data_IF_662488203880
#
_entry.id   IF_662488203880
#
_cell.length_a   1.000
_cell.length_b   1.000
_cell.length_c   1.000
_cell.angle_alpha   90.00
_cell.angle_beta   90.00
_cell.angle_gamma   90.00
#
_symmetry.space_group_name_H-M   'P 1'
#
loop_
_entity.id
_entity.type
_entity.pdbx_description
1 polymer ?
#
# COMPACT_ATOMS: atom_id res chain seq x y z
N UNK A 1 6.23 4.64 24.14
CA UNK A 1 6.96 4.90 22.89
C UNK A 1 5.46 4.14 21.61
N UNK A 2 5.30 5.01 20.88
CA UNK A 2 4.63 4.08 19.91
C UNK A 2 5.48 4.01 18.41
N UNK A 3 5.59 3.06 17.89
CA UNK A 3 6.62 2.88 16.49
C UNK A 3 5.28 2.37 15.48
N UNK A 4 5.66 3.01 13.86
CA UNK A 4 5.00 2.46 13.01
C UNK A 4 6.68 2.35 11.69
N UNK A 5 6.18 1.30 11.20
CA UNK A 5 6.96 1.09 9.83
C UNK A 5 6.01 1.20 8.92
N UNK A 6 7.14 2.45 7.63
CA UNK A 6 6.85 2.17 6.28
C UNK A 6 7.68 1.94 5.48
N UNK A 7 6.87 0.83 4.99
CA UNK A 7 8.30 0.17 3.44
C UNK A 7 7.77 0.01 2.05
N UNK A 8 8.12 0.21 1.28
CA UNK A 8 8.09 -0.62 -0.17
C UNK A 8 8.20 -2.00 -0.19
N UNK A 9 7.72 -2.44 -1.12
CA UNK A 9 7.91 -3.77 -1.12
C UNK A 9 8.63 -3.90 -2.21
N UNK A 10 8.29 -3.47 -3.70
CA UNK A 10 9.06 -3.94 -4.99
C UNK A 10 10.76 -3.60 -4.48
N UNK A 11 11.62 -4.40 -4.57
CA UNK A 11 13.14 -4.29 -4.28
C UNK A 11 13.19 -3.39 -3.22
N UNK A 12 12.35 -3.88 -2.11
CA UNK A 12 12.81 -3.36 -0.57
C UNK A 12 12.34 -4.39 0.30
N UNK A 13 10.82 -5.13 0.59
CA UNK A 13 10.99 -6.12 1.52
C UNK A 13 10.81 -7.21 0.42
N UNK A 14 10.41 -7.81 -0.73
CA UNK A 14 10.27 -8.18 -1.22
C UNK A 14 12.10 -8.86 -2.15
N UNK A 15 11.92 -9.72 -2.60
CA UNK A 15 13.19 -10.44 -3.28
C UNK A 15 13.18 -9.80 -4.47
N UNK A 16 14.25 -9.49 -5.32
CA UNK A 16 13.96 -8.62 -6.11
C UNK A 16 13.65 -10.09 -7.89
N UNK A 17 13.81 -11.22 -7.52
CA UNK A 17 13.82 -12.50 -8.34
C UNK A 17 12.96 -12.93 -8.28
N UNK A 18 12.38 -13.01 -6.98
CA UNK A 18 11.56 -14.32 -6.93
C UNK A 18 10.28 -13.84 -6.32
N UNK A 19 10.10 -12.25 -5.93
CA UNK A 19 9.17 -11.21 -5.27
C UNK A 19 8.33 -11.88 -3.79
N UNK A 20 8.94 -12.70 -3.14
CA UNK A 20 9.09 -13.71 -2.20
C UNK A 20 9.53 -12.58 -0.99
N UNK A 21 8.36 -12.39 0.18
CA UNK A 21 8.84 -11.82 0.90
C UNK A 21 9.22 -13.29 2.62
N UNK A 22 9.42 -14.64 2.31
CA UNK A 22 10.18 -15.33 2.82
C UNK A 22 11.54 -14.93 3.43
N UNK A 23 12.22 -14.21 3.39
CA UNK A 23 13.68 -13.74 4.04
C UNK A 23 13.20 -12.98 4.99
N UNK A 24 12.30 -11.49 4.92
CA UNK A 24 12.13 -10.67 5.72
C UNK A 24 10.69 -11.64 6.73
N UNK A 25 10.37 -12.95 6.32
CA UNK A 25 9.32 -13.42 7.43
C UNK A 25 9.49 -13.14 9.17
N UNK A 26 11.11 -13.75 9.34
CA UNK A 26 11.51 -13.72 10.70
C UNK A 26 10.93 -11.77 11.30
N UNK A 27 11.56 -11.33 10.81
CA UNK A 27 11.67 -9.81 11.29
C UNK A 27 9.78 -9.07 10.88
N UNK A 28 8.62 -9.22 10.02
CA UNK A 28 7.46 -9.19 10.10
C UNK A 28 7.06 -9.64 11.30
N UNK A 29 7.63 -11.36 11.28
CA UNK A 29 6.62 -11.52 12.51
C UNK A 29 7.02 -10.91 14.13
N UNK A 30 8.00 -10.68 14.46
CA UNK A 30 8.56 -10.03 15.32
C UNK A 30 7.84 -8.84 15.79
N UNK A 31 7.25 -8.03 14.34
CA UNK A 31 7.31 -6.79 14.05
C UNK A 31 5.27 -6.39 14.99
N UNK A 32 4.74 -7.99 14.16
CA UNK A 32 3.86 -8.03 14.50
C UNK A 32 3.39 -8.94 15.94
N UNK A 33 3.83 -9.44 16.42
CA UNK A 33 4.12 -9.60 17.46
C UNK A 33 4.08 -8.61 18.45
N UNK A 34 4.84 -7.55 18.19
CA UNK A 34 5.28 -6.37 18.72
C UNK A 34 4.12 -5.10 18.66
N UNK A 35 2.89 -5.85 17.71
CA UNK A 35 1.89 -4.63 17.68
C UNK A 35 2.39 -3.58 17.00
N UNK A 36 3.34 -3.28 16.14
CA UNK A 36 4.04 -2.26 15.56
C UNK A 36 3.32 -2.18 14.09
N UNK A 37 2.56 -1.45 13.50
CA UNK A 37 1.97 -1.64 12.30
C UNK A 37 3.08 -1.62 10.91
N UNK A 38 3.06 -2.06 9.89
CA UNK A 38 3.59 -2.21 8.45
C UNK A 38 2.92 -1.74 7.47
N UNK A 39 2.82 -0.24 7.29
CA UNK A 39 2.32 0.74 6.60
C UNK A 39 3.09 0.54 4.95
N UNK A 40 2.52 -0.64 4.14
CA UNK A 40 2.93 -0.40 2.78
C UNK A 40 2.62 0.52 1.49
N UNK A 41 4.11 1.01 1.16
CA UNK A 41 3.56 2.89 0.47
C UNK A 41 4.75 1.88 -0.76
N UNK A 42 3.49 1.99 -2.11
CA UNK A 42 3.71 1.49 -3.46
C UNK A 42 3.23 2.51 -5.11
N UNK A 43 4.28 2.19 -5.78
CA UNK A 43 3.41 3.00 -7.13
C UNK A 43 2.52 2.08 -7.66
N UNK A 44 2.15 0.97 -7.02
CA UNK A 44 1.09 0.05 -7.59
C UNK A 44 0.13 1.20 -7.14
N UNK A 45 -1.36 0.07 -8.22
CA UNK A 45 -2.96 0.29 -7.53
C UNK A 45 -3.17 -0.38 -6.30
N UNK A 46 -4.31 0.42 -5.76
CA UNK A 46 -4.74 -0.40 -4.75
C UNK A 46 -4.99 -2.01 -4.73
N UNK A 47 -5.91 -2.17 -5.95
CA UNK A 47 -6.16 -4.07 -6.20
C UNK A 47 -4.14 -4.43 -5.96
N UNK A 48 -3.43 -4.02 -6.93
CA UNK A 48 -2.16 -4.58 -6.83
C UNK A 48 -1.42 -4.98 -5.77
N UNK A 49 -1.56 -3.90 -4.85
CA UNK A 49 -1.09 -3.95 -3.54
C UNK A 49 -2.04 -5.20 -2.39
N UNK A 50 -3.32 -4.72 -2.32
CA UNK A 50 -4.33 -6.33 -1.96
C UNK A 50 -3.49 -7.65 -2.23
N UNK A 51 -3.33 -7.82 -3.60
CA UNK A 51 -2.62 -8.96 -3.48
C UNK A 51 -1.41 -9.70 -2.53
N UNK A 52 -0.62 -8.40 -2.33
CA UNK A 52 0.19 -8.73 -1.18
C UNK A 52 0.08 -8.90 0.31
N UNK A 53 -0.41 -7.66 0.52
CA UNK A 53 -1.15 -7.89 1.70
C UNK A 53 -1.85 -9.30 2.19
N UNK A 54 -2.54 -9.47 1.51
CA UNK A 54 -3.52 -10.48 1.62
C UNK A 54 -2.30 -11.74 1.34
N UNK A 55 -1.43 -11.96 1.14
CA UNK A 55 0.23 -12.99 1.31
C UNK A 55 0.68 -12.94 2.44
N UNK A 56 0.95 -11.52 3.07
CA UNK A 56 1.65 -11.12 3.75
C UNK A 56 0.60 -11.47 5.07
N UNK A 57 -0.39 -11.43 5.67
CA UNK A 57 -1.31 -10.71 6.03
C UNK A 57 -1.41 -9.73 6.85
N UNK A 58 -1.50 -8.89 6.06
CA UNK A 58 -1.51 -7.70 6.36
C UNK A 58 -2.63 -6.54 6.41
N UNK A 59 -2.43 -6.01 7.53
CA UNK A 59 -4.14 -5.32 7.85
C UNK A 59 -3.96 -4.16 8.50
N UNK A 60 -2.88 -3.69 8.21
CA UNK A 60 -2.41 -2.11 8.62
C UNK A 60 -2.95 -0.93 7.88
N UNK A 61 -3.39 0.14 7.56
CA UNK A 61 -3.41 1.34 6.33
C UNK A 61 -1.97 0.77 5.13
N UNK A 62 -2.42 1.28 4.36
CA UNK A 62 -1.54 1.63 3.01
C UNK A 62 -1.58 2.56 2.36
N UNK A 63 -0.51 2.89 1.28
CA UNK A 63 -0.19 4.26 0.46
C UNK A 63 0.04 3.43 -1.27
N UNK A 64 -1.11 3.57 -1.76
CA UNK A 64 -1.16 3.38 -3.13
C UNK A 64 -0.46 4.63 -4.40
N UNK A 65 -0.20 4.71 -5.76
CA UNK A 65 0.56 5.03 -6.44
C UNK A 65 1.07 6.44 -5.92
N UNK A 66 2.18 6.01 -5.19
CA UNK A 66 3.66 6.89 -4.86
C UNK A 66 2.68 8.04 -3.96
N UNK A 67 2.10 7.37 -2.87
CA UNK A 67 1.23 8.16 -1.80
C UNK A 67 0.09 9.10 -3.17
N UNK A 68 -0.45 9.24 -4.30
CA UNK A 68 -1.56 9.13 -5.04
C UNK A 68 -2.97 8.69 -3.86
N UNK A 69 -3.34 7.48 -2.68
CA UNK A 69 -4.39 7.88 -1.72
C UNK A 69 -3.69 7.05 -0.81
N UNK A 70 -4.09 7.85 0.42
CA UNK A 70 -3.78 6.74 1.66
C UNK A 70 -5.13 5.94 1.65
N UNK A 71 -5.26 4.81 2.09
CA UNK A 71 -6.11 3.61 2.07
C UNK A 71 -6.49 2.85 3.67
N UNK A 72 -7.50 2.82 4.14
CA UNK A 72 -7.44 2.74 5.91
C UNK A 72 -8.86 1.62 5.70
N UNK A 73 -8.46 0.82 6.07
CA UNK A 73 -9.41 -0.43 6.61
C UNK A 73 -10.68 0.13 7.49
N UNK A 74 -11.20 -0.10 7.15
CA UNK A 74 -12.82 0.04 7.69
C UNK A 74 -12.38 -0.65 9.87
N UNK A 75 -12.80 0.30 9.90
CA UNK A 75 -12.95 -0.26 11.82
C UNK A 75 -11.45 -0.31 12.33
N UNK A 76 -10.53 0.28 11.53
CA UNK A 76 -8.84 0.15 12.08
C UNK A 76 -8.61 1.12 12.96
N UNK A 77 -9.47 2.72 13.00
CA UNK A 77 -9.13 3.56 13.97
C UNK A 77 -10.72 4.06 14.42
N UNK A 78 -10.78 4.13 15.41
CA UNK A 78 -12.00 4.78 16.23
C UNK A 78 -12.12 6.11 15.77
N UNK A 79 -12.20 6.82 15.04
CA UNK A 79 -12.59 7.79 14.47
C UNK A 79 -13.61 8.01 13.68
N UNK A 80 -13.88 9.26 13.03
CA UNK A 80 -14.76 10.45 11.88
C UNK A 80 -14.30 9.42 11.02
N UNK A 81 -13.07 8.95 10.52
CA UNK A 81 -12.78 8.34 9.19
C UNK A 81 -12.85 7.02 9.14
N UNK A 82 -14.08 6.50 9.73
CA UNK A 82 -14.71 5.29 9.33
C UNK A 82 -16.17 5.37 8.72
N UNK A 83 -15.63 4.49 7.32
CA UNK A 83 -17.24 4.49 6.26
C UNK A 83 -17.68 2.92 6.44
N UNK A 84 -19.04 2.76 5.41
CA UNK A 84 -20.02 2.12 5.60
C UNK A 84 -18.83 0.64 4.52
N UNK A 85 -18.25 1.48 3.78
CA UNK A 85 -17.65 0.72 2.81
C UNK A 85 -16.13 -0.27 3.21
N UNK A 86 -15.61 -1.13 2.56
CA UNK A 86 -14.56 -2.30 3.11
C UNK A 86 -13.13 -0.94 3.33
N UNK A 87 -13.01 0.06 2.68
CA UNK A 87 -11.87 1.09 3.10
C UNK A 87 -12.37 2.87 2.93
N UNK A 88 -12.19 3.52 4.17
CA UNK A 88 -11.48 4.70 3.71
C UNK A 88 -10.74 5.15 3.09
N UNK A 89 -10.64 5.98 1.53
CA UNK A 89 -9.72 6.36 1.09
C UNK A 89 -9.75 7.85 0.87
N UNK A 90 -8.51 8.09 1.15
CA UNK A 90 -8.17 9.71 1.31
C UNK A 90 -7.03 9.78 0.16
N UNK A 91 -7.97 10.30 -0.95
CA UNK A 91 -7.20 11.20 -1.94
C UNK A 91 -6.60 12.22 -2.10
N UNK A 92 -4.81 11.82 -2.22
CA UNK A 92 -4.42 13.30 -2.12
C UNK A 92 -3.73 13.94 -3.67
N UNK A 93 -3.81 12.57 -4.59
CA UNK A 93 -3.20 12.85 -5.96
C UNK A 93 -4.40 13.62 -7.08
N UNK A 94 -4.01 13.06 -8.34
CA UNK A 94 -5.07 13.48 -8.98
C UNK A 94 -5.57 12.06 -10.00
N UNK A 95 -6.80 12.39 -10.29
CA UNK A 95 -7.54 10.92 -10.93
C UNK A 95 -6.50 10.44 -12.42
N UNK A 96 -6.20 9.39 -12.76
CA UNK A 96 -5.59 9.45 -13.91
C UNK A 96 -6.76 10.18 -15.40
N UNK A 97 -7.71 10.05 -15.21
CA UNK A 97 -8.25 10.92 -16.38
C UNK A 97 -7.55 12.09 -16.66
N UNK A 98 -7.45 13.57 -15.79
CA UNK A 98 -6.94 14.39 -15.98
C UNK A 98 -4.82 13.96 -16.09
N UNK A 99 -4.80 13.63 -15.79
CA UNK A 99 -3.56 13.33 -15.97
C UNK A 99 -3.12 12.92 -17.77
N UNK A 100 -4.24 11.87 -17.99
CA UNK A 100 -4.07 11.66 -19.16
C UNK A 100 -4.80 13.31 -20.60
N UNK A 101 -5.42 13.95 -19.58
CA UNK A 101 -6.38 15.01 -20.30
C UNK A 101 -4.61 15.98 -20.67
N UNK A 102 -3.88 16.55 -19.47
CA UNK A 102 -2.88 16.98 -19.56
C UNK A 102 -2.13 16.62 -20.47
N UNK A 103 -1.40 14.94 -20.69
CA UNK A 103 -0.40 14.91 -21.44
C UNK A 103 -1.10 13.58 -22.50
N UNK A 104 -1.64 13.62 -22.87
CA UNK A 104 -2.46 12.75 -23.98
C UNK A 104 -1.29 11.48 -24.84
N UNK A 105 -0.07 11.55 -24.74
CA UNK A 105 0.64 10.78 -24.99
C UNK A 105 0.99 9.77 -23.69
N UNK A 106 0.88 10.09 -22.90
CA UNK A 106 1.02 9.17 -22.25
C UNK A 106 0.23 7.64 -22.18
N UNK A 107 -0.92 7.79 -22.63
CA UNK A 107 -1.87 6.49 -22.56
C UNK A 107 -1.25 5.58 -23.81
N UNK A 108 -0.33 5.50 -24.67
CA UNK A 108 0.42 4.66 -25.39
C UNK A 108 1.85 4.53 -25.01
N UNK A 109 2.37 5.15 -23.68
CA UNK A 109 3.65 4.12 -22.98
C UNK A 109 3.02 2.50 -22.59
N UNK A 110 4.09 2.03 -23.13
CA UNK A 110 4.29 0.79 -22.70
C UNK A 110 5.49 0.78 -21.29
N UNK A 111 5.21 1.44 -20.54
CA UNK A 111 6.22 1.39 -19.26
C UNK A 111 6.95 -0.24 -19.74
N UNK A 112 8.18 -0.42 -20.00
CA UNK A 112 8.81 -1.73 -19.64
C UNK A 112 9.21 -2.03 -18.41
#
# INVERSE_FOLDING_TARGET
MVYIIFTDLDGTLLDHSTYSFEEAREATSLVKKKNIPIVICMSKTQAGIEVYRERMGNEDPFISENGGAIIIPKGYFTSVWDTEDRYTIIELGTTYHRIIDRWPGLKNLQVS
#
